data_IF_257070380718
#
_entry.id   IF_257070380718
#
_cell.length_a   1.000
_cell.length_b   1.000
_cell.length_c   1.000
_cell.angle_alpha   90.00
_cell.angle_beta   90.00
_cell.angle_gamma   90.00
#
_symmetry.space_group_name_H-M   'P 1'
#
loop_
_entity.id
_entity.type
_entity.pdbx_description
1 polymer ?
#
# COMPACT_ATOMS: atom_id res chain seq x y z
N UNK A 1 -8.56 15.48 -2.48
CA UNK A 1 -8.05 14.13 -2.63
C UNK A 1 -6.57 13.90 -3.57
N UNK A 2 -5.86 13.32 -3.28
CA UNK A 2 -4.65 13.23 -4.06
C UNK A 2 -3.92 10.91 -3.93
N UNK A 3 -2.99 10.95 -4.92
CA UNK A 3 -2.83 9.86 -4.82
C UNK A 3 -1.41 9.95 -4.27
N UNK A 4 -0.65 9.09 -3.45
CA UNK A 4 0.97 8.97 -2.96
C UNK A 4 1.42 7.40 -3.03
N UNK A 5 2.39 7.34 -3.01
CA UNK A 5 3.30 6.33 -3.35
C UNK A 5 4.98 6.26 -3.30
N UNK A 6 4.68 7.12 -1.84
CA UNK A 6 6.11 6.85 -0.92
C UNK A 6 6.62 5.54 -0.46
N UNK A 7 7.69 5.13 -0.62
CA UNK A 7 8.24 4.10 -0.55
C UNK A 7 7.85 3.13 -1.86
N UNK A 8 7.43 3.31 -2.81
CA UNK A 8 6.98 2.64 -3.97
C UNK A 8 7.89 3.15 -5.13
N UNK A 9 7.71 4.67 -5.49
CA UNK A 9 7.74 5.36 -6.26
C UNK A 9 8.51 6.10 -6.36
N UNK A 10 8.66 6.75 -4.94
CA UNK A 10 9.42 7.51 -4.37
C UNK A 10 10.53 6.88 -3.07
N UNK A 11 11.40 6.42 -3.32
CA UNK A 11 12.10 6.27 -2.03
C UNK A 11 11.78 4.62 -1.47
N UNK A 12 12.24 4.28 -0.46
CA UNK A 12 11.85 3.22 0.70
C UNK A 12 10.92 3.44 1.39
N UNK A 13 10.55 2.35 1.63
CA UNK A 13 9.26 2.14 2.68
C UNK A 13 9.83 3.37 4.33
N UNK A 14 10.73 3.52 4.46
CA UNK A 14 11.52 4.33 5.54
C UNK A 14 10.80 6.10 5.39
N UNK A 15 11.19 6.54 4.12
CA UNK A 15 10.80 7.26 3.53
C UNK A 15 9.39 8.09 4.50
N UNK A 16 8.62 7.41 4.51
CA UNK A 16 7.32 7.54 4.83
C UNK A 16 7.53 8.25 6.18
N UNK A 17 8.44 8.08 7.22
CA UNK A 17 8.67 8.85 8.34
C UNK A 17 8.93 9.98 8.59
N UNK A 18 10.12 10.23 7.30
CA UNK A 18 10.07 11.90 7.00
C UNK A 18 9.30 12.45 6.08
N UNK A 19 8.21 12.57 5.87
CA UNK A 19 7.21 13.34 5.22
C UNK A 19 6.11 14.19 5.90
N UNK A 20 6.47 15.26 5.83
CA UNK A 20 5.92 16.16 6.85
C UNK A 20 4.75 17.11 5.34
N UNK A 21 3.28 16.94 6.18
CA UNK A 21 2.13 17.19 5.14
C UNK A 21 1.74 18.53 5.63
N UNK A 22 1.90 19.42 4.69
CA UNK A 22 1.37 21.21 4.21
C UNK A 22 0.18 21.15 4.02
N UNK A 23 -0.86 20.95 4.75
CA UNK A 23 -2.31 20.85 4.43
C UNK A 23 -2.91 22.65 4.66
N UNK A 24 -2.84 23.25 3.75
CA UNK A 24 -2.97 24.82 3.95
C UNK A 24 -4.34 24.75 4.16
N UNK A 25 -5.33 24.21 3.68
CA UNK A 25 -7.13 23.99 3.40
C UNK A 25 -7.34 23.40 4.54
N UNK A 26 -8.62 24.23 5.55
CA UNK A 26 -9.08 23.54 6.40
C UNK A 26 -10.72 22.67 5.83
N UNK A 27 -9.99 21.49 5.29
CA UNK A 27 -10.67 20.68 4.63
C UNK A 27 -10.46 19.44 4.64
N UNK A 28 -11.41 18.51 4.71
CA UNK A 28 -11.06 16.99 4.75
C UNK A 28 -10.23 16.45 3.90
N UNK A 29 -9.25 15.40 4.03
CA UNK A 29 -8.16 15.12 3.24
C UNK A 29 -8.86 13.44 2.64
N UNK A 30 -8.73 13.05 1.51
CA UNK A 30 -8.73 11.71 1.42
C UNK A 30 -7.53 11.58 0.63
N UNK A 31 -6.76 10.18 0.80
CA UNK A 31 -6.07 9.89 0.13
C UNK A 31 -6.43 8.60 -0.87
N UNK A 32 -6.65 8.70 -2.26
CA UNK A 32 -7.27 7.84 -3.27
C UNK A 32 -6.70 7.15 -3.57
N UNK A 33 -5.20 6.69 -3.37
CA UNK A 33 -4.60 6.07 -3.54
C UNK A 33 -2.88 5.49 -3.24
N UNK A 34 -3.18 4.53 -2.46
CA UNK A 34 -1.14 4.09 -1.97
C UNK A 34 -1.55 2.54 -2.44
N UNK A 35 -0.26 2.47 -1.97
CA UNK A 35 0.42 0.68 -2.25
C UNK A 35 1.61 0.57 -2.51
N UNK A 36 2.11 -0.74 -3.05
CA UNK A 36 3.08 -1.77 -3.62
C UNK A 36 2.96 -2.97 -4.22
N UNK A 37 3.59 -3.29 -5.18
CA UNK A 37 3.05 -4.46 -5.74
C UNK A 37 4.30 -5.59 -5.17
N UNK A 38 3.52 -6.65 -4.91
CA UNK A 38 4.58 -8.10 -4.62
C UNK A 38 3.92 -9.45 -5.26
N UNK A 39 4.43 -10.02 -5.69
CA UNK A 39 3.90 -11.26 -6.14
C UNK A 39 3.69 -12.19 -4.96
N UNK A 40 2.58 -12.87 -5.26
CA UNK A 40 1.89 -13.65 -3.84
C UNK A 40 3.21 -14.86 -3.99
N UNK A 41 3.33 -15.77 -2.60
CA UNK A 41 4.42 -16.26 -2.36
C UNK A 41 5.91 -15.98 -2.66
N UNK A 42 6.36 -14.99 -3.69
CA UNK A 42 7.62 -14.23 -3.21
C UNK A 42 8.22 -13.71 -1.73
N UNK A 43 9.07 -14.57 -1.34
CA UNK A 43 9.62 -13.60 -0.08
C UNK A 43 10.73 -13.55 0.05
N UNK A 44 11.00 -12.69 1.51
CA UNK A 44 12.90 -11.61 1.81
C UNK A 44 12.64 -11.20 2.35
N UNK A 45 13.56 -10.24 2.93
CA UNK A 45 13.76 -9.20 3.33
C UNK A 45 12.86 -7.86 3.24
N UNK A 46 12.72 -7.36 4.31
CA UNK A 46 11.38 -6.04 3.89
C UNK A 46 12.52 -4.85 3.20
N UNK A 47 13.53 -5.16 2.40
CA UNK A 47 13.86 -4.52 1.16
C UNK A 47 13.82 -4.81 0.00
N UNK A 48 13.50 -6.62 -0.29
CA UNK A 48 13.54 -6.90 -1.57
C UNK A 48 12.24 -7.07 -1.64
N UNK A 49 12.42 -5.77 -3.16
CA UNK A 49 11.31 -5.37 -3.98
C UNK A 49 10.42 -6.50 -4.21
N UNK A 50 9.16 -6.38 -4.83
CA UNK A 50 8.57 -7.40 -4.93
C UNK A 50 8.11 -8.37 -4.13
N UNK A 51 8.69 -8.67 -2.97
CA UNK A 51 8.38 -9.71 -2.06
C UNK A 51 6.82 -8.91 -1.13
N UNK A 52 6.05 -10.18 -0.74
CA UNK A 52 5.41 -9.61 0.32
C UNK A 52 5.71 -9.01 1.73
N UNK A 53 6.75 -9.46 1.78
CA UNK A 53 7.44 -8.36 2.96
C UNK A 53 8.04 -6.58 2.82
N UNK A 54 8.08 -6.77 1.46
CA UNK A 54 8.30 -5.56 0.90
C UNK A 54 7.40 -4.88 0.86
N UNK A 55 6.17 -5.21 0.57
CA UNK A 55 4.55 -4.96 -0.05
C UNK A 55 4.29 -4.27 1.37
N UNK A 56 3.92 -5.29 2.48
CA UNK A 56 3.72 -4.93 4.03
C UNK A 56 4.45 -4.25 4.43
N UNK A 57 5.71 -4.26 4.60
CA UNK A 57 6.84 -2.82 5.43
C UNK A 57 5.93 -1.41 4.38
N UNK A 58 5.61 -1.15 3.17
CA UNK A 58 5.26 -0.05 2.60
C UNK A 58 3.71 0.24 3.15
N UNK A 59 2.89 -0.86 3.24
CA UNK A 59 1.48 -0.45 4.28
C UNK A 59 1.57 -0.10 5.76
N UNK A 60 2.57 -0.67 6.20
CA UNK A 60 2.51 -0.09 7.49
C UNK A 60 2.77 0.72 7.80
N UNK A 61 4.36 1.65 6.79
CA UNK A 61 5.16 3.05 6.83
C UNK A 61 3.79 3.90 6.92
N UNK A 62 2.69 3.25 5.40
CA UNK A 62 1.86 4.12 5.19
C UNK A 62 1.11 4.93 6.13
N UNK A 63 0.59 3.91 6.80
CA UNK A 63 -0.62 3.87 7.65
C UNK A 63 -0.39 4.88 8.72
N UNK A 64 1.36 4.30 9.19
CA UNK A 64 1.75 5.35 10.26
C UNK A 64 1.52 6.95 10.19
N UNK A 65 1.98 7.22 8.60
CA UNK A 65 1.92 8.01 8.16
C UNK A 65 1.18 8.74 8.17
N UNK A 66 0.12 8.38 7.83
CA UNK A 66 -1.33 8.53 7.36
C UNK A 66 -2.31 8.75 8.52
N UNK A 67 -2.04 8.11 9.49
CA UNK A 67 -2.26 8.76 11.03
C UNK A 67 -1.87 10.22 11.62
N UNK A 68 -1.18 10.49 11.14
CA UNK A 68 -0.40 11.80 11.31
C UNK A 68 -1.51 13.16 10.90
N UNK A 69 -2.33 13.03 10.00
CA UNK A 69 -3.18 13.91 9.18
C UNK A 69 -3.91 14.38 9.95
N UNK A 70 -4.03 15.22 10.47
CA UNK A 70 -5.25 15.74 11.46
C UNK A 70 -6.45 15.73 10.72
N UNK A 71 -6.78 16.19 9.22
CA UNK A 71 -7.81 16.39 8.37
C UNK A 71 -7.83 14.94 7.61
N UNK A 72 -7.24 13.92 7.77
CA UNK A 72 -7.47 12.32 7.26
C UNK A 72 -9.25 12.40 7.31
N UNK A 73 -9.91 11.79 6.63
CA UNK A 73 -11.29 10.94 6.22
C UNK A 73 -11.45 10.20 5.96
N UNK A 74 -10.22 9.49 4.81
CA UNK A 74 -10.24 8.20 4.26
C UNK A 74 -9.19 8.03 3.23
N UNK A 75 -8.96 7.18 2.84
CA UNK A 75 -8.21 6.76 1.98
C UNK A 75 -8.86 5.28 1.17
N UNK A 76 -8.03 5.00 0.09
CA UNK A 76 -8.18 3.62 -0.68
C UNK A 76 -7.06 2.90 -1.14
N UNK A 77 -6.58 1.83 -0.76
CA UNK A 77 -5.56 1.58 -0.93
C UNK A 77 -5.60 1.14 -2.99
N UNK A 78 -4.59 1.08 -3.11
CA UNK A 78 -4.15 0.34 -4.62
C UNK A 78 -3.51 -0.62 -5.01
N UNK A 79 -4.13 -2.02 -5.04
CA UNK A 79 -5.44 -2.40 -5.24
C UNK A 79 -5.76 -3.25 -4.30
N UNK A 80 -7.77 -3.96 -4.44
CA UNK A 80 -7.77 -4.89 -3.60
C UNK A 80 -7.16 -6.33 -4.64
N UNK A 81 -7.61 -6.68 -5.64
CA UNK A 81 -6.99 -7.84 -6.37
C UNK A 81 -6.05 -7.67 -7.51
N UNK A 82 -5.17 -8.31 -7.67
CA UNK A 82 -4.18 -8.31 -8.66
C UNK A 82 -5.07 -8.75 -10.26
N UNK A 83 -4.75 -7.49 -10.80
CA UNK A 83 -5.49 -7.61 -12.40
C UNK A 83 -4.77 -8.02 -13.47
N UNK A 84 -5.23 -8.48 -14.68
CA UNK A 84 -4.98 -8.04 -16.24
C UNK A 84 -3.98 -7.17 -16.10
N UNK A 85 -3.23 -6.62 -16.95
CA UNK A 85 -2.53 -5.72 -17.20
C UNK A 85 -1.68 -5.70 -18.26
N UNK A 86 -1.74 -6.25 -19.55
CA UNK A 86 -0.82 -6.69 -20.69
C UNK A 86 0.68 -5.86 -20.57
N UNK A 87 1.04 -4.76 -19.92
CA UNK A 87 1.61 -3.59 -20.18
C UNK A 87 2.94 -4.10 -19.10
N UNK A 88 2.50 -5.00 -18.12
CA UNK A 88 3.27 -5.08 -16.69
C UNK A 88 4.00 -6.54 -16.97
N UNK A 89 5.05 -6.09 -18.04
CA UNK A 89 6.13 -7.28 -18.53
C UNK A 89 6.99 -7.87 -17.48
N UNK A 90 6.71 -7.59 -16.40
CA UNK A 90 8.51 -7.74 -15.72
C UNK A 90 8.28 -9.37 -16.09
N UNK A 91 9.26 -10.19 -16.08
CA UNK A 91 9.16 -11.91 -16.54
C UNK A 91 9.40 -12.08 -15.19
N UNK A 92 8.65 -13.23 -14.56
CA UNK A 92 8.44 -14.35 -13.41
C UNK A 92 7.52 -13.66 -12.23
N UNK A 93 7.51 -12.30 -12.56
CA UNK A 93 6.55 -11.03 -11.05
C UNK A 93 5.45 -10.47 -11.73
N UNK A 94 6.05 -10.01 -13.10
CA UNK A 94 4.52 -9.55 -13.40
C UNK A 94 3.92 -10.63 -13.88
N UNK A 95 4.26 -10.69 -15.30
CA UNK A 95 3.55 -11.72 -16.36
C UNK A 95 2.23 -11.30 -16.60
N UNK A 96 2.36 -10.21 -17.18
CA UNK A 96 0.92 -9.48 -17.68
C UNK A 96 -0.47 -9.04 -16.73
N UNK A 97 0.61 -9.05 -15.50
CA UNK A 97 -0.52 -8.77 -14.56
C UNK A 97 0.33 -7.42 -13.43
N UNK A 98 -0.83 -6.71 -12.92
CA UNK A 98 -0.53 -5.04 -11.77
C UNK A 98 -0.83 -6.47 -10.67
N UNK A 99 0.60 -6.02 -9.73
CA UNK A 99 0.77 -6.89 -8.93
C UNK A 99 0.28 -6.28 -7.91
N UNK A 100 -0.21 -5.20 -7.53
CA UNK A 100 -0.33 -4.49 -6.76
C UNK A 100 -1.65 -5.14 -5.51
N UNK A 101 -2.01 -6.02 -6.18
CA UNK A 101 -3.38 -6.12 -5.12
C UNK A 101 -2.82 -6.41 -3.75
N UNK A 102 -3.54 -6.56 -2.84
CA UNK A 102 -3.31 -7.43 -1.05
C UNK A 102 -3.69 -8.34 -1.34
N UNK A 103 -4.74 -9.23 -2.50
CA UNK A 103 -5.16 -10.43 -2.67
C UNK A 103 -4.44 -10.77 -4.20
N UNK A 104 -4.22 -12.02 -4.74
CA UNK A 104 -3.31 -12.35 -5.96
C UNK A 104 -4.82 -12.42 -6.45
N UNK A 105 -4.79 -13.03 -8.14
CA UNK A 105 -5.20 -12.90 -8.92
C UNK A 105 -6.76 -14.17 -8.79
N UNK A 106 -5.54 -15.59 -8.11
CA UNK A 106 -6.04 -16.29 -8.29
C UNK A 106 -7.15 -16.64 -6.46
N UNK A 107 -6.77 -15.64 -5.42
CA UNK A 107 -7.66 -15.22 -4.52
C UNK A 107 -6.99 -15.81 -3.14
N UNK A 108 -5.43 -15.63 -3.47
CA UNK A 108 -4.32 -15.78 -2.40
C UNK A 108 -4.18 -14.37 -1.51
N UNK A 109 -4.35 -14.44 -0.42
CA UNK A 109 -4.15 -13.13 0.65
C UNK A 109 -2.68 -13.10 0.84
N UNK A 110 -2.02 -11.77 0.74
CA UNK A 110 -0.42 -11.67 0.49
C UNK A 110 -0.29 -10.98 2.06
N UNK A 111 0.64 -10.48 2.64
CA UNK A 111 0.81 -10.13 3.83
C UNK A 111 0.10 -8.74 4.34
N UNK A 112 0.39 -7.92 3.16
CA UNK A 112 -0.84 -6.69 3.52
C UNK A 112 -1.84 -6.50 3.55
N UNK A 113 -2.69 -7.53 3.28
CA UNK A 113 -3.71 -7.92 3.22
C UNK A 113 -4.33 -7.90 4.77
N UNK A 114 -3.60 -8.62 5.89
CA UNK A 114 -3.61 -8.82 6.98
C UNK A 114 -3.25 -7.41 7.92
N UNK A 115 -2.25 -6.71 7.32
CA UNK A 115 -1.66 -4.90 7.67
C UNK A 115 -3.27 -4.41 7.69
N UNK A 116 -4.01 -4.53 6.54
CA UNK A 116 -5.33 -3.03 6.41
C UNK A 116 -6.11 -4.39 6.97
N UNK A 117 -6.33 -5.31 7.56
CA UNK A 117 -7.37 -5.76 8.03
C UNK A 117 -7.48 -5.54 9.47
N UNK A 118 -5.86 -6.00 10.28
CA UNK A 118 -5.77 -5.41 11.42
C UNK A 118 -6.02 -4.03 11.74
N UNK A 119 -5.73 -3.11 10.66
CA UNK A 119 -6.05 -1.51 10.85
C UNK A 119 -7.55 -1.21 11.24
N UNK A 120 -8.45 -1.74 10.06
CA UNK A 120 -9.72 -1.26 10.36
C UNK A 120 -10.28 -2.39 11.47
N UNK A 121 -9.83 -2.98 11.92
CA UNK A 121 -10.52 -3.94 13.00
C UNK A 121 -10.19 -3.36 14.70
N UNK A 122 -8.81 -2.37 14.31
CA UNK A 122 -8.76 -1.33 15.41
C UNK A 122 -9.56 -0.42 15.19
N UNK A 123 -9.32 0.44 14.48
CA UNK A 123 -10.28 1.58 14.17
C UNK A 123 -11.75 1.65 14.27
N UNK A 124 -12.36 0.30 13.99
CA UNK A 124 -13.61 -0.38 14.37
C UNK A 124 -14.21 -0.73 15.84
N UNK A 125 -12.89 -0.93 16.51
CA UNK A 125 -12.71 -1.27 17.96
C UNK A 125 -12.83 0.19 18.60
N UNK A 126 -12.45 1.41 18.31
CA UNK A 126 -12.27 2.66 18.77
C UNK A 126 -13.81 3.61 18.43
N UNK A 127 -14.92 3.43 17.66
CA UNK A 127 -16.00 3.42 17.52
C UNK A 127 -17.17 2.95 18.30
#
# INVERSE_FOLDING_TARGET
SFNQYVGWYDGLPEKCGQITWKITQNKPVLISEFGAGAKVGFHGDKLTRWSEEYQEDVYVQTLKMLDGIEQLRGFSPWILVDFRSPRRVLPEIQDGFNRKGLISNDGQKKKAFFVMKNYYDTKKALN
#
